data_IF_321287664286
#
_entry.id   IF_321287664286
#
_cell.length_a   1.000
_cell.length_b   1.000
_cell.length_c   1.000
_cell.angle_alpha   90.00
_cell.angle_beta   90.00
_cell.angle_gamma   90.00
#
_symmetry.space_group_name_H-M   'P 1'
#
loop_
_entity.id
_entity.type
_entity.pdbx_description
1 polymer ?
#
# COMPACT_ATOMS: atom_id res chain seq x y z
N UNK A 1 56.13 66.50 -75.38
CA UNK A 1 55.42 66.44 -74.10
C UNK A 1 54.99 65.02 -73.33
N UNK A 2 55.11 64.70 -72.67
CA UNK A 2 55.39 63.70 -71.75
C UNK A 2 54.35 62.20 -72.05
N UNK A 3 54.52 61.44 -72.53
CA UNK A 3 53.35 60.05 -72.35
C UNK A 3 54.30 59.07 -71.06
N UNK A 4 52.93 59.60 -69.95
CA UNK A 4 53.38 59.13 -68.79
C UNK A 4 52.49 57.09 -68.85
N UNK A 5 53.34 56.44 -69.38
CA UNK A 5 53.49 55.16 -69.18
C UNK A 5 54.50 54.33 -68.91
N UNK A 6 54.47 54.26 -67.80
CA UNK A 6 55.56 53.13 -66.97
C UNK A 6 55.30 53.07 -65.48
N UNK A 7 55.15 53.79 -64.91
CA UNK A 7 55.40 53.96 -63.02
C UNK A 7 54.18 53.05 -62.58
N UNK A 8 52.62 52.97 -62.84
CA UNK A 8 51.74 52.08 -62.06
C UNK A 8 51.68 50.38 -61.92
N UNK A 9 52.82 49.77 -62.72
CA UNK A 9 52.84 48.47 -62.96
C UNK A 9 53.73 48.09 -61.31
N UNK A 10 55.20 48.99 -61.15
CA UNK A 10 56.20 48.79 -60.23
C UNK A 10 55.90 48.77 -59.15
N UNK A 11 55.05 50.30 -58.87
CA UNK A 11 54.36 50.80 -57.83
C UNK A 11 52.92 49.81 -57.32
N UNK A 12 52.23 48.84 -57.88
CA UNK A 12 51.14 48.18 -57.66
C UNK A 12 52.29 47.11 -57.11
N UNK A 13 52.87 46.12 -57.53
CA UNK A 13 53.98 44.90 -57.74
C UNK A 13 54.93 45.58 -55.91
N UNK A 14 55.27 46.86 -55.93
CA UNK A 14 55.69 47.08 -54.37
C UNK A 14 54.72 47.28 -53.61
N UNK A 15 53.77 47.41 -53.63
CA UNK A 15 52.94 47.72 -52.59
C UNK A 15 52.25 45.87 -52.08
N UNK A 16 52.08 45.26 -53.62
CA UNK A 16 51.53 44.17 -52.92
C UNK A 16 52.39 43.02 -52.33
N UNK A 17 53.90 43.64 -52.74
CA UNK A 17 54.98 42.30 -52.14
C UNK A 17 55.22 42.97 -50.29
N UNK A 18 54.97 44.39 -50.34
CA UNK A 18 54.52 44.72 -49.03
C UNK A 18 54.07 44.56 -48.04
N UNK A 19 52.70 44.50 -48.83
CA UNK A 19 51.05 44.06 -48.20
C UNK A 19 51.33 42.34 -47.46
N UNK A 20 52.38 41.89 -48.41
CA UNK A 20 52.54 39.87 -48.37
C UNK A 20 53.56 39.93 -47.23
N UNK A 21 54.63 40.86 -47.31
CA UNK A 21 55.28 40.90 -46.32
C UNK A 21 54.60 41.48 -44.91
N UNK A 22 54.54 42.15 -45.06
CA UNK A 22 53.67 42.67 -43.23
C UNK A 22 52.50 41.53 -42.64
N UNK A 23 51.73 40.71 -43.76
CA UNK A 23 51.05 39.57 -43.21
C UNK A 23 51.76 38.51 -43.00
N UNK A 24 52.68 37.90 -43.66
CA UNK A 24 53.25 37.23 -43.04
C UNK A 24 54.24 37.52 -41.91
N UNK A 25 54.82 38.88 -41.62
CA UNK A 25 55.87 39.06 -40.18
C UNK A 25 54.71 39.26 -39.13
N UNK A 26 53.49 39.56 -39.37
CA UNK A 26 52.28 39.56 -38.66
C UNK A 26 52.00 38.36 -38.54
N UNK A 27 51.21 37.34 -38.84
CA UNK A 27 51.29 35.80 -38.69
C UNK A 27 52.37 35.29 -38.10
N UNK A 28 53.89 35.30 -38.88
CA UNK A 28 54.75 35.07 -37.69
C UNK A 28 55.07 35.46 -36.32
N UNK A 29 54.74 36.74 -35.53
CA UNK A 29 54.40 36.88 -34.58
C UNK A 29 53.71 36.27 -33.84
N UNK A 30 52.45 36.37 -34.22
CA UNK A 30 51.36 35.74 -33.38
C UNK A 30 51.42 34.23 -33.97
N UNK A 31 51.77 33.60 -34.57
CA UNK A 31 52.22 31.69 -34.51
C UNK A 31 53.47 32.02 -33.34
N UNK A 32 54.79 32.55 -32.89
CA UNK A 32 55.77 32.51 -32.13
C UNK A 32 55.05 32.60 -30.57
N UNK A 33 53.97 33.88 -30.49
CA UNK A 33 53.47 34.04 -29.13
C UNK A 33 52.59 33.03 -28.98
N UNK A 34 51.69 32.22 -29.95
CA UNK A 34 50.81 30.88 -29.41
C UNK A 34 51.76 29.66 -29.46
N UNK A 35 53.12 30.19 -29.70
CA UNK A 35 53.94 28.78 -29.21
C UNK A 35 54.35 28.75 -27.82
N UNK A 36 54.22 29.49 -26.69
CA UNK A 36 54.67 29.77 -25.78
C UNK A 36 52.74 29.05 -24.95
N UNK A 37 51.56 28.52 -25.82
CA UNK A 37 50.90 27.63 -25.33
C UNK A 37 51.11 26.31 -25.52
N UNK A 38 50.24 25.78 -24.95
CA UNK A 38 50.37 24.08 -24.99
C UNK A 38 49.96 23.66 -26.43
N UNK A 39 49.20 24.47 -26.74
CA UNK A 39 48.10 23.88 -27.92
C UNK A 39 49.27 23.96 -29.09
N UNK A 40 48.59 22.14 -30.03
CA UNK A 40 50.01 21.78 -31.34
C UNK A 40 49.20 23.09 -32.29
N UNK A 41 49.97 23.81 -32.39
CA UNK A 41 49.95 24.92 -33.95
C UNK A 41 50.97 24.64 -34.62
N UNK A 42 51.25 23.10 -35.10
CA UNK A 42 52.05 22.59 -36.30
C UNK A 42 51.33 22.92 -37.69
N UNK A 43 50.07 22.63 -37.55
CA UNK A 43 49.00 23.07 -38.49
C UNK A 43 49.36 23.88 -39.15
N UNK A 44 49.35 25.45 -38.30
CA UNK A 44 49.17 26.75 -38.24
C UNK A 44 50.69 27.25 -39.23
N UNK A 45 52.07 26.36 -38.45
CA UNK A 45 53.43 26.69 -38.83
C UNK A 45 53.68 26.29 -40.12
N UNK A 46 53.27 24.95 -40.50
CA UNK A 46 53.28 24.30 -42.34
C UNK A 46 52.38 25.19 -43.29
N UNK A 47 51.07 26.01 -42.75
CA UNK A 47 50.32 27.09 -43.32
C UNK A 47 51.25 28.01 -43.94
N UNK A 48 51.76 28.77 -42.81
CA UNK A 48 52.94 30.10 -42.94
C UNK A 48 54.21 29.56 -43.63
N UNK A 49 54.67 28.28 -44.03
CA UNK A 49 55.99 27.57 -44.76
C UNK A 49 55.16 27.77 -45.85
N UNK A 50 54.54 27.69 -46.39
CA UNK A 50 53.51 27.62 -47.43
C UNK A 50 53.41 29.08 -48.12
N UNK A 51 53.08 29.76 -46.81
CA UNK A 51 53.08 31.58 -47.47
C UNK A 51 53.91 32.28 -48.06
N UNK A 52 55.35 31.75 -47.12
CA UNK A 52 56.65 32.07 -47.43
C UNK A 52 56.83 31.67 -48.48
N UNK A 53 56.80 30.38 -48.81
CA UNK A 53 57.11 29.79 -50.42
C UNK A 53 56.81 30.47 -51.73
N UNK A 54 55.03 30.81 -51.32
CA UNK A 54 54.04 31.55 -52.54
C UNK A 54 54.62 33.12 -52.06
N UNK A 55 55.62 33.94 -51.24
CA UNK A 55 55.97 35.13 -51.50
C UNK A 55 57.65 34.82 -52.10
N UNK A 56 58.19 34.12 -51.89
CA UNK A 56 59.59 33.33 -52.76
C UNK A 56 59.53 33.24 -53.64
N UNK A 57 58.25 32.64 -54.64
CA UNK A 57 58.09 32.15 -55.82
C UNK A 57 57.25 33.95 -57.03
N UNK A 58 57.09 34.71 -55.76
CA UNK A 58 56.50 36.17 -56.27
C UNK A 58 54.77 35.89 -56.38
N UNK A 59 54.40 34.80 -56.10
CA UNK A 59 52.83 34.83 -55.69
C UNK A 59 51.81 35.52 -54.84
N UNK A 60 52.71 37.26 -54.78
CA UNK A 60 51.87 37.63 -53.46
C UNK A 60 50.23 37.59 -53.08
N UNK A 61 49.77 37.80 -53.82
CA UNK A 61 48.17 36.93 -53.79
C UNK A 61 47.97 35.92 -52.84
N UNK A 62 48.79 35.25 -53.55
CA UNK A 62 48.32 33.81 -52.64
C UNK A 62 48.87 33.55 -51.23
N UNK A 63 50.61 34.01 -51.02
CA UNK A 63 51.07 34.47 -49.76
C UNK A 63 50.26 35.18 -48.92
N UNK A 64 49.28 36.37 -49.26
CA UNK A 64 48.33 36.53 -48.06
C UNK A 64 47.09 35.51 -47.91
N UNK A 65 46.67 35.10 -48.53
CA UNK A 65 45.83 34.75 -48.77
C UNK A 65 45.98 33.05 -47.53
N UNK A 66 47.32 32.88 -47.75
CA UNK A 66 48.01 31.59 -47.15
C UNK A 66 48.26 32.02 -45.38
N UNK A 67 49.03 33.37 -45.76
CA UNK A 67 49.52 33.81 -44.40
C UNK A 67 48.08 34.45 -43.44
N UNK A 68 47.10 34.46 -44.16
CA UNK A 68 45.65 34.63 -42.97
C UNK A 68 44.98 33.36 -42.96
N UNK A 69 45.40 32.54 -44.00
CA UNK A 69 44.55 31.23 -43.12
C UNK A 69 45.33 30.90 -42.00
N UNK A 70 46.68 30.87 -42.24
CA UNK A 70 47.63 30.52 -41.15
C UNK A 70 47.22 30.90 -39.49
N UNK A 71 46.89 32.10 -39.64
CA UNK A 71 46.35 33.22 -38.44
C UNK A 71 45.09 32.78 -38.38
N UNK A 72 44.29 32.32 -39.13
CA UNK A 72 42.82 31.70 -38.67
C UNK A 72 42.87 30.09 -37.91
N UNK A 73 44.03 30.27 -38.54
CA UNK A 73 43.99 27.87 -38.29
C UNK A 73 44.35 28.36 -36.42
N UNK A 74 45.75 29.60 -36.12
CA UNK A 74 46.24 29.37 -35.07
C UNK A 74 45.70 29.65 -34.09
N UNK A 75 44.26 30.70 -34.35
CA UNK A 75 43.39 31.78 -33.33
C UNK A 75 42.60 30.38 -33.12
N UNK A 76 41.72 29.64 -34.22
CA UNK A 76 41.13 29.01 -33.66
C UNK A 76 42.07 27.74 -32.84
N UNK A 77 42.64 27.79 -33.10
CA UNK A 77 43.28 26.34 -32.00
C UNK A 77 43.83 26.41 -31.31
N UNK A 78 44.26 27.39 -30.67
CA UNK A 78 44.42 27.97 -29.30
C UNK A 78 43.07 27.96 -28.75
N UNK A 79 42.16 28.68 -29.09
CA UNK A 79 40.87 29.04 -28.66
C UNK A 79 40.34 27.60 -28.62
N UNK A 80 40.35 26.67 -28.74
CA UNK A 80 39.56 25.11 -29.12
C UNK A 80 40.19 24.33 -28.47
N UNK A 81 41.83 24.37 -28.30
CA UNK A 81 42.65 24.23 -26.89
C UNK A 81 42.38 24.58 -25.60
N UNK A 82 42.39 25.75 -25.44
CA UNK A 82 41.30 26.44 -24.43
C UNK A 82 40.27 26.01 -23.78
N UNK A 83 39.43 25.52 -24.50
CA UNK A 83 38.34 25.27 -24.55
C UNK A 83 38.19 23.76 -23.55
N UNK A 84 38.93 23.35 -24.84
CA UNK A 84 39.64 21.53 -24.25
C UNK A 84 40.18 21.25 -22.87
N UNK A 85 40.71 21.87 -22.70
CA UNK A 85 41.69 22.24 -21.35
C UNK A 85 40.86 22.55 -20.32
N UNK A 86 39.99 23.78 -20.69
CA UNK A 86 39.12 23.79 -19.25
C UNK A 86 37.73 22.63 -19.44
N UNK A 87 37.35 21.83 -20.35
CA UNK A 87 36.59 20.45 -19.81
C UNK A 87 37.12 19.65 -19.58
N UNK A 88 38.41 19.35 -20.25
CA UNK A 88 39.20 18.38 -18.95
C UNK A 88 40.04 18.95 -17.63
N UNK A 89 39.84 19.64 -17.45
CA UNK A 89 40.08 20.17 -15.73
C UNK A 89 38.77 20.28 -14.94
N UNK A 90 37.71 20.43 -15.74
CA UNK A 90 36.22 19.98 -14.98
C UNK A 90 35.85 18.62 -14.88
N UNK A 91 36.55 18.11 -15.74
CA UNK A 91 36.12 16.72 -15.63
C UNK A 91 37.10 15.87 -14.05
N UNK A 92 38.49 16.28 -14.12
CA UNK A 92 39.26 15.93 -13.06
C UNK A 92 39.11 16.46 -12.25
N UNK A 93 37.98 17.81 -12.12
CA UNK A 93 37.45 17.87 -11.09
C UNK A 93 36.24 17.40 -9.96
N UNK A 94 35.47 17.08 -11.01
CA UNK A 94 34.48 15.93 -11.06
C UNK A 94 34.65 14.88 -10.77
N UNK A 95 35.56 14.07 -11.06
CA UNK A 95 36.08 12.66 -10.68
C UNK A 95 36.76 12.88 -9.21
N UNK A 96 37.55 14.11 -9.18
CA UNK A 96 38.13 14.27 -7.97
C UNK A 96 37.07 14.59 -6.27
N UNK A 97 35.27 15.30 -7.20
CA UNK A 97 34.51 15.38 -6.02
C UNK A 97 33.72 14.17 -6.04
N UNK A 98 33.33 13.33 -6.70
CA UNK A 98 33.15 11.86 -6.96
C UNK A 98 33.99 11.03 -6.17
N UNK A 99 35.18 11.21 -6.09
CA UNK A 99 36.51 10.25 -4.88
C UNK A 99 35.74 10.70 -3.74
N UNK A 100 36.02 11.74 -3.67
CA UNK A 100 35.48 12.56 -1.71
C UNK A 100 34.65 11.82 -1.16
N UNK A 101 33.54 11.41 -1.76
CA UNK A 101 32.09 10.31 -2.24
C UNK A 101 31.76 9.28 -1.59
N UNK A 102 33.41 8.76 -2.18
CA UNK A 102 33.60 6.89 -2.71
C UNK A 102 32.74 6.64 -3.60
N UNK A 103 32.27 7.35 -4.72
CA UNK A 103 31.79 6.37 -5.51
C UNK A 103 33.01 6.20 -6.44
N UNK A 104 32.34 5.26 -7.26
CA UNK A 104 33.16 4.88 -8.65
C UNK A 104 33.59 5.61 -9.79
N UNK A 105 34.45 6.02 -10.01
CA UNK A 105 35.42 6.68 -10.85
C UNK A 105 36.04 6.50 -12.11
N UNK A 106 35.67 4.98 -12.23
CA UNK A 106 36.77 4.44 -13.52
C UNK A 106 36.48 4.34 -14.32
N UNK A 107 35.08 4.43 -14.93
CA UNK A 107 34.11 4.70 -16.26
C UNK A 107 34.59 5.92 -16.63
N UNK A 108 34.49 6.70 -15.58
CA UNK A 108 34.55 8.47 -16.08
C UNK A 108 36.13 8.55 -16.49
N UNK A 109 36.70 8.39 -15.18
CA UNK A 109 38.48 8.80 -15.89
C UNK A 109 39.12 7.85 -17.14
N UNK A 110 38.24 6.74 -17.43
CA UNK A 110 39.18 6.41 -18.74
C UNK A 110 38.43 7.36 -20.26
N UNK A 111 37.35 8.16 -19.74
CA UNK A 111 36.98 8.89 -20.62
C UNK A 111 37.73 10.26 -21.03
N UNK A 112 38.65 10.56 -20.20
CA UNK A 112 40.09 11.20 -20.47
C UNK A 112 40.77 10.72 -21.54
N UNK A 113 40.77 9.75 -21.49
CA UNK A 113 42.17 8.82 -22.41
C UNK A 113 41.46 8.92 -23.91
N UNK A 114 40.38 8.43 -23.77
CA UNK A 114 39.20 8.75 -25.23
C UNK A 114 39.44 9.50 -25.76
N UNK A 115 39.43 10.78 -25.21
CA UNK A 115 39.20 12.46 -25.28
C UNK A 115 40.87 12.49 -25.95
N UNK A 116 41.74 12.07 -25.19
CA UNK A 116 43.13 12.38 -25.89
C UNK A 116 43.67 11.34 -27.20
N UNK A 117 42.97 9.91 -27.17
CA UNK A 117 42.75 9.60 -28.61
C UNK A 117 42.41 10.63 -29.76
N UNK A 118 41.46 10.79 -29.73
CA UNK A 118 40.84 12.12 -30.24
C UNK A 118 41.08 12.88 -30.51
N UNK A 119 41.79 13.69 -29.89
CA UNK A 119 43.01 14.85 -29.91
C UNK A 119 43.50 14.48 -31.06
N UNK A 120 44.20 13.48 -30.41
CA UNK A 120 45.59 12.92 -31.73
C UNK A 120 44.88 12.26 -32.56
N UNK A 121 43.90 11.83 -33.22
CA UNK A 121 43.31 11.26 -34.41
C UNK A 121 43.24 12.15 -35.43
N UNK A 122 43.17 14.00 -34.82
CA UNK A 122 43.21 14.55 -35.78
C UNK A 122 41.17 14.86 -36.51
N UNK A 123 41.79 15.69 -37.65
CA UNK A 123 40.28 16.07 -38.72
C UNK A 123 41.34 17.17 -39.66
N UNK A 124 40.69 16.70 -41.06
CA UNK A 124 41.27 17.53 -41.65
C UNK A 124 40.27 18.97 -41.97
N UNK A 125 40.94 20.35 -41.40
CA UNK A 125 40.09 21.58 -41.82
C UNK A 125 41.06 22.05 -43.01
N UNK A 126 40.36 23.08 -44.13
CA UNK A 126 40.83 23.74 -45.01
C UNK A 126 41.99 23.43 -45.87
N UNK A 127 42.16 22.14 -45.56
CA UNK A 127 43.44 21.13 -46.66
C UNK A 127 44.38 21.08 -45.57
N UNK A 128 44.86 21.25 -44.35
CA UNK A 128 45.13 21.20 -42.67
C UNK A 128 44.75 20.12 -42.36
N UNK A 129 45.94 19.52 -42.29
CA UNK A 129 45.20 17.66 -40.81
C UNK A 129 45.60 18.50 -38.97
N UNK A 130 44.58 18.80 -38.65
CA UNK A 130 44.45 19.37 -37.56
C UNK A 130 43.83 18.81 -36.45
N UNK A 131 44.34 19.29 -34.76
CA UNK A 131 44.05 18.23 -33.78
C UNK A 131 42.20 18.44 -33.09
N UNK A 132 41.75 17.76 -33.18
CA UNK A 132 40.33 17.20 -32.93
C UNK A 132 39.78 17.83 -31.91
N UNK A 133 40.58 18.46 -31.21
CA UNK A 133 39.64 19.61 -29.69
C UNK A 133 38.25 19.72 -29.52
N UNK A 134 37.76 19.79 -30.80
CA UNK A 134 36.30 19.87 -30.82
C UNK A 134 35.30 18.62 -30.39
N UNK A 135 35.52 17.39 -30.90
CA UNK A 135 35.19 16.39 -30.57
C UNK A 135 35.45 16.03 -29.34
N UNK A 136 37.13 16.05 -29.16
CA UNK A 136 37.23 15.96 -27.72
C UNK A 136 36.75 16.58 -26.59
N UNK A 137 36.21 18.14 -26.66
CA UNK A 137 36.03 18.77 -25.61
C UNK A 137 34.28 17.90 -25.42
N UNK A 138 33.94 18.09 -26.32
CA UNK A 138 32.38 17.37 -26.69
C UNK A 138 32.36 16.20 -25.84
N UNK A 139 33.04 15.07 -25.86
CA UNK A 139 33.10 14.07 -25.00
C UNK A 139 33.21 14.20 -23.77
N UNK A 140 34.24 14.99 -23.62
CA UNK A 140 34.54 15.28 -22.01
C UNK A 140 33.46 15.99 -20.72
N UNK A 141 32.76 17.05 -22.24
CA UNK A 141 31.39 18.06 -21.41
C UNK A 141 30.44 16.91 -20.69
N UNK A 142 30.50 16.20 -22.04
CA UNK A 142 29.33 14.86 -21.78
C UNK A 142 29.24 14.12 -20.62
N UNK A 143 30.70 13.34 -20.44
CA UNK A 143 31.13 13.04 -19.33
C UNK A 143 31.11 13.60 -17.73
N UNK A 144 31.40 14.85 -18.05
CA UNK A 144 30.94 15.51 -17.09
C UNK A 144 29.61 15.80 -16.35
N UNK A 145 28.97 16.17 -17.47
CA UNK A 145 26.94 16.13 -17.33
C UNK A 145 26.89 14.59 -16.30
N UNK A 146 26.93 13.73 -17.26
CA UNK A 146 26.83 12.70 -16.74
C UNK A 146 27.44 12.25 -15.51
N UNK A 147 28.36 12.30 -14.93
CA UNK A 147 28.96 12.57 -13.85
C UNK A 147 28.08 13.05 -12.69
N UNK A 148 27.57 14.23 -13.10
CA UNK A 148 27.06 15.32 -12.13
C UNK A 148 25.81 14.18 -11.83
N UNK A 149 24.92 13.95 -12.77
CA UNK A 149 23.86 13.66 -12.85
C UNK A 149 23.70 12.20 -12.20
N UNK A 150 24.99 11.62 -11.99
CA UNK A 150 25.22 10.35 -11.32
C UNK A 150 25.79 10.67 -9.75
N UNK A 151 26.43 11.33 -9.56
CA UNK A 151 26.44 11.84 -8.26
C UNK A 151 25.34 12.51 -7.52
N UNK A 152 24.40 13.45 -8.42
CA UNK A 152 23.59 13.64 -7.94
C UNK A 152 22.15 12.56 -7.41
N UNK A 153 22.51 11.79 -8.50
CA UNK A 153 21.46 9.94 -8.19
C UNK A 153 21.82 9.50 -6.89
N UNK A 154 23.39 9.38 -6.54
CA UNK A 154 24.06 8.35 -5.23
C UNK A 154 24.06 9.28 -4.23
N UNK A 155 23.49 10.68 -4.14
CA UNK A 155 23.26 11.44 -2.85
C UNK A 155 21.87 11.74 -2.91
N UNK A 156 20.98 11.53 -3.70
CA UNK A 156 19.34 11.07 -3.20
C UNK A 156 19.40 9.83 -3.04
N UNK A 157 20.10 8.20 -3.35
CA UNK A 157 19.85 7.34 -2.59
C UNK A 157 20.80 7.00 -1.34
N UNK A 158 21.56 8.00 -1.09
CA UNK A 158 22.45 7.87 0.03
C UNK A 158 21.15 8.37 1.04
N UNK A 159 21.05 9.69 0.81
CA UNK A 159 19.91 10.29 1.98
C UNK A 159 18.50 9.38 2.00
N UNK A 160 18.05 8.29 1.28
CA UNK A 160 16.95 7.39 1.15
C UNK A 160 17.20 6.52 2.15
N UNK A 161 18.69 5.77 1.84
CA UNK A 161 19.31 4.90 2.48
C UNK A 161 18.77 5.83 4.09
N UNK A 162 19.61 6.42 4.31
CA UNK A 162 19.72 7.04 5.70
C UNK A 162 18.44 7.37 6.47
N UNK A 163 17.01 7.40 5.79
CA UNK A 163 15.81 7.54 6.22
C UNK A 163 15.32 6.46 6.54
N UNK A 164 15.71 5.22 5.25
CA UNK A 164 15.16 4.21 5.11
C UNK A 164 15.64 3.38 7.09
N UNK A 165 16.97 4.03 7.14
CA UNK A 165 17.41 3.31 8.44
C UNK A 165 16.79 4.39 9.61
N UNK A 166 16.49 4.81 9.91
CA UNK A 166 15.87 6.17 10.73
C UNK A 166 14.71 5.71 10.72
N UNK A 167 13.81 5.12 9.85
CA UNK A 167 12.60 4.28 9.61
C UNK A 167 12.56 3.35 10.51
N UNK A 168 13.51 2.22 10.76
CA UNK A 168 13.91 1.01 11.13
C UNK A 168 13.96 1.30 12.55
N UNK A 169 14.84 2.38 12.91
CA UNK A 169 15.61 2.40 14.29
C UNK A 169 13.91 2.90 14.76
N UNK A 170 12.85 3.60 14.39
CA UNK A 170 11.94 4.53 14.72
C UNK A 170 10.89 3.38 15.06
N UNK A 171 11.13 2.05 14.59
CA UNK A 171 10.09 0.66 14.53
C UNK A 171 10.96 -0.11 15.54
N UNK A 172 12.42 -0.25 15.49
CA UNK A 172 12.56 -0.71 16.60
C UNK A 172 12.98 -0.60 18.29
N UNK A 173 12.46 0.81 18.28
CA UNK A 173 12.33 1.95 19.82
C UNK A 173 10.67 1.45 19.81
N UNK A 174 10.39 1.28 19.16
CA UNK A 174 8.42 1.55 19.22
C UNK A 174 8.05 0.67 20.85
N UNK A 175 8.54 -0.10 20.94
CA UNK A 175 8.07 -0.80 22.13
C UNK A 175 8.98 -0.73 23.18
N UNK A 176 9.16 0.48 24.25
CA UNK A 176 9.86 0.83 25.21
C UNK A 176 10.19 -0.65 26.42
N UNK A 177 9.97 -1.47 25.94
CA UNK A 177 9.99 -2.28 26.97
C UNK A 177 11.73 -2.85 27.65
N UNK A 178 11.50 -3.95 29.06
CA UNK A 178 12.97 -4.50 29.14
C UNK A 178 13.23 -5.44 28.30
N UNK A 179 12.98 -5.82 27.25
CA UNK A 179 13.43 -6.68 26.26
C UNK A 179 13.17 -5.92 24.60
N UNK A 180 13.82 -5.15 25.06
CA UNK A 180 13.98 -4.31 23.36
C UNK A 180 14.84 -5.15 22.57
N UNK A 181 15.50 -5.50 22.64
CA UNK A 181 16.64 -6.73 22.26
C UNK A 181 16.14 -7.45 21.01
N UNK A 182 14.86 -8.70 21.68
CA UNK A 182 13.96 -9.20 21.28
C UNK A 182 13.03 -8.60 20.20
N UNK A 183 12.78 -8.07 20.94
CA UNK A 183 11.24 -6.73 19.60
C UNK A 183 12.17 -7.03 18.25
N UNK A 184 12.84 -5.82 18.82
CA UNK A 184 14.18 -5.10 17.52
C UNK A 184 14.40 -6.16 16.58
N UNK A 185 15.06 -7.25 16.94
CA UNK A 185 15.73 -8.50 16.16
C UNK A 185 14.68 -8.79 15.64
N UNK A 186 13.15 -8.87 16.52
CA UNK A 186 12.04 -9.38 15.58
C UNK A 186 11.36 -8.52 14.20
N UNK A 187 11.78 -7.76 14.86
CA UNK A 187 10.54 -6.37 13.94
C UNK A 187 11.69 -5.77 12.68
N UNK A 188 13.03 -5.74 13.04
CA UNK A 188 13.83 -5.25 12.59
C UNK A 188 15.09 -5.68 11.28
N UNK A 189 14.96 -7.25 11.98
CA UNK A 189 16.46 -7.83 11.16
C UNK A 189 16.38 -8.09 9.88
N UNK A 190 14.94 -8.43 9.32
CA UNK A 190 14.79 -8.32 7.84
C UNK A 190 14.97 -7.27 7.14
N UNK A 191 14.93 -6.40 7.90
CA UNK A 191 14.53 -4.68 6.59
C UNK A 191 16.26 -4.52 6.94
N UNK A 192 16.77 -4.67 8.15
CA UNK A 192 18.47 -4.31 8.28
C UNK A 192 18.83 -5.06 7.26
N UNK A 193 18.61 -6.88 7.11
CA UNK A 193 19.52 -7.21 5.84
C UNK A 193 19.36 -6.41 4.30
N UNK A 194 17.75 -5.92 4.41
CA UNK A 194 17.79 -5.70 3.19
C UNK A 194 18.20 -4.16 2.89
N UNK A 195 18.42 -3.31 4.08
CA UNK A 195 19.44 -2.08 4.09
C UNK A 195 20.60 -2.64 3.40
N UNK A 196 21.26 -3.42 3.49
CA UNK A 196 22.70 -3.41 3.51
C UNK A 196 22.76 -3.97 1.98
N UNK A 197 21.48 -4.94 1.32
CA UNK A 197 21.57 -4.83 -0.14
C UNK A 197 21.58 -3.28 -0.88
N UNK A 198 20.54 -2.45 -0.23
CA UNK A 198 20.37 -1.17 -0.92
C UNK A 198 21.89 -0.41 -0.73
N UNK A 199 22.88 -0.71 0.44
CA UNK A 199 24.24 0.14 0.16
C UNK A 199 25.03 -0.72 -0.52
N UNK A 200 24.66 -1.86 -0.45
CA UNK A 200 25.53 -2.58 -1.80
C UNK A 200 25.80 -2.18 -3.19
N UNK A 201 24.12 -2.43 -3.42
CA UNK A 201 23.99 -1.70 -4.95
C UNK A 201 24.04 -0.13 -5.00
N UNK A 202 24.42 0.54 -4.02
CA UNK A 202 24.58 2.33 -3.83
C UNK A 202 26.44 1.97 -4.47
N UNK A 203 26.99 0.96 -3.92
CA UNK A 203 28.52 0.70 -3.99
C UNK A 203 28.98 0.13 -5.49
N UNK A 204 27.75 -0.53 -5.58
CA UNK A 204 28.50 -1.20 -7.51
C UNK A 204 27.42 -0.22 -8.50
N UNK A 205 27.41 1.06 -7.71
CA UNK A 205 26.85 2.26 -8.98
C UNK A 205 25.34 2.25 -9.33
N UNK A 206 24.52 1.39 -8.72
CA UNK A 206 23.22 1.23 -9.19
C UNK A 206 22.56 2.28 -7.88
N UNK A 207 22.48 3.71 -7.89
CA UNK A 207 21.83 4.27 -7.06
C UNK A 207 20.40 4.13 -7.30
N UNK A 208 19.74 4.33 -8.65
CA UNK A 208 18.44 4.06 -8.87
C UNK A 208 17.56 2.74 -8.13
N UNK A 209 18.66 1.63 -7.97
CA UNK A 209 17.94 0.63 -7.54
C UNK A 209 18.02 0.75 -6.36
N UNK A 210 19.09 1.22 -5.44
CA UNK A 210 19.36 1.49 -4.55
C UNK A 210 18.16 2.55 -3.79
N UNK A 211 18.09 3.90 -4.18
CA UNK A 211 16.43 4.24 -3.98
C UNK A 211 15.82 3.77 -3.99
N UNK A 212 15.16 2.99 -4.72
CA UNK A 212 13.76 2.27 -5.08
C UNK A 212 13.84 1.09 -3.37
N UNK A 213 14.62 0.12 -3.07
CA UNK A 213 14.88 -0.39 -2.49
C UNK A 213 14.73 0.37 -1.13
N UNK A 214 15.19 1.40 -0.47
CA UNK A 214 15.25 1.99 0.55
C UNK A 214 13.95 2.73 0.60
N UNK A 215 13.46 3.04 -0.55
CA UNK A 215 11.75 3.22 -0.48
C UNK A 215 10.53 2.49 0.18
N UNK A 216 10.97 1.13 -0.84
CA UNK A 216 10.13 0.16 -0.37
C UNK A 216 10.51 -0.29 1.22
N UNK A 217 11.65 -0.40 1.89
CA UNK A 217 11.96 -0.59 3.74
C UNK A 217 11.27 0.61 4.28
N UNK A 218 11.43 1.70 3.82
CA UNK A 218 10.41 3.04 4.14
C UNK A 218 9.64 2.76 5.01
N UNK A 219 8.42 2.18 3.46
CA UNK A 219 7.27 2.27 3.64
C UNK A 219 6.92 0.83 4.37
N UNK A 220 7.79 0.16 4.70
CA UNK A 220 7.30 -1.48 4.66
C UNK A 220 7.72 -1.08 6.65
N UNK A 221 8.73 -0.38 6.68
CA UNK A 221 9.32 0.15 8.40
C UNK A 221 7.86 0.76 8.68
N UNK A 222 7.37 1.82 8.09
CA UNK A 222 6.09 2.83 8.37
C UNK A 222 5.19 1.88 8.85
N UNK A 223 4.56 0.95 7.86
CA UNK A 223 3.32 0.55 7.90
C UNK A 223 3.44 -0.65 9.24
N UNK A 224 4.36 -1.44 9.38
CA UNK A 224 4.63 -2.06 10.52
C UNK A 224 4.80 -1.44 12.21
N UNK A 225 4.95 -0.17 11.98
CA UNK A 225 4.89 0.26 13.03
C UNK A 225 3.31 0.96 13.44
N UNK A 226 2.46 1.38 11.92
CA UNK A 226 0.91 1.50 12.84
C UNK A 226 0.48 0.42 12.61
N UNK A 227 0.86 -0.76 11.93
CA UNK A 227 0.66 -2.32 12.21
C UNK A 227 0.27 -2.36 13.67
N UNK A 228 1.44 -2.29 14.64
CA UNK A 228 2.09 -2.22 15.84
C UNK A 228 0.72 -1.36 16.79
N UNK A 229 0.87 -0.08 16.34
CA UNK A 229 0.28 0.62 17.00
C UNK A 229 -1.21 0.35 17.21
N UNK A 230 -1.74 0.26 15.88
CA UNK A 230 -3.17 -0.51 15.98
C UNK A 230 -3.53 -1.95 16.28
N UNK A 231 -2.83 -2.78 16.41
CA UNK A 231 -2.62 -3.71 16.92
C UNK A 231 -2.48 -4.16 18.74
N UNK A 232 -2.01 -2.84 19.04
CA UNK A 232 -1.82 -2.45 20.95
C UNK A 232 -2.96 -1.82 20.82
N UNK A 233 -3.39 -0.93 20.38
CA UNK A 233 -5.20 -0.21 20.71
C UNK A 233 -6.03 -1.65 20.55
N UNK A 234 -6.09 -1.99 19.83
CA UNK A 234 -7.36 -3.30 19.33
C UNK A 234 -7.17 -4.48 20.76
N UNK A 235 -5.56 -4.57 21.04
CA UNK A 235 -5.96 -5.50 22.26
C UNK A 235 -6.36 -5.18 23.38
N UNK A 236 -6.11 -3.64 23.46
CA UNK A 236 -6.65 -3.03 24.91
C UNK A 236 -8.22 -2.44 25.07
N UNK A 237 -8.30 -2.28 23.51
CA UNK A 237 -10.28 -2.57 23.90
C UNK A 237 -10.86 -3.67 23.86
N UNK A 238 -10.05 -5.09 23.09
CA UNK A 238 -10.50 -6.62 23.27
C UNK A 238 -10.67 -6.56 24.86
N UNK A 239 -9.27 -6.38 25.68
CA UNK A 239 -9.59 -6.58 27.28
C UNK A 239 -10.64 -6.04 28.17
N UNK A 240 -10.74 -4.45 27.63
CA UNK A 240 -11.97 -3.95 28.18
C UNK A 240 -13.52 -4.55 28.21
N UNK A 241 -13.22 -5.16 26.95
CA UNK A 241 -14.78 -5.93 26.59
C UNK A 241 -14.62 -7.45 27.26
N UNK A 242 -13.76 -7.73 27.04
CA UNK A 242 -13.75 -8.65 28.00
C UNK A 242 -13.86 -8.65 29.85
N UNK A 243 -13.58 -7.52 30.11
CA UNK A 243 -13.63 -7.01 31.36
C UNK A 243 -15.34 -6.86 31.56
N UNK A 244 -15.57 -6.59 30.35
CA UNK A 244 -17.15 -6.12 30.36
C UNK A 244 -18.09 -7.32 30.66
N UNK A 245 -17.71 -8.34 29.52
CA UNK A 245 -18.42 -10.03 28.94
C UNK A 245 -18.23 -10.89 30.93
N UNK A 246 -16.94 -10.34 31.34
CA UNK A 246 -16.35 -10.74 32.93
C UNK A 246 -17.29 -10.69 33.66
N UNK A 247 -17.90 -9.44 33.53
CA UNK A 247 -19.14 -8.84 34.88
C UNK A 247 -20.45 -9.04 34.42
N UNK A 248 -20.37 -9.68 33.16
CA UNK A 248 -21.84 -10.26 32.91
C UNK A 248 -21.85 -11.76 33.03
N UNK A 249 -20.59 -12.08 33.77
CA UNK A 249 -20.66 -13.56 34.02
C UNK A 249 -20.51 -14.93 33.15
N UNK A 250 -20.15 -14.29 31.80
CA UNK A 250 -19.70 -15.08 30.41
C UNK A 250 -17.93 -16.02 31.39
N UNK A 251 -18.12 -16.75 30.34
CA UNK A 251 -16.84 -17.67 30.83
C UNK A 251 -15.71 -16.95 29.40
N UNK A 252 -14.51 -16.11 29.88
CA UNK A 252 -13.85 -15.29 28.65
C UNK A 252 -12.32 -15.98 29.10
N UNK A 253 -11.93 -17.10 29.73
CA UNK A 253 -10.60 -17.53 30.10
C UNK A 253 -10.00 -17.66 29.12
N UNK A 254 -10.74 -18.77 27.84
CA UNK A 254 -9.58 -18.89 26.77
C UNK A 254 -9.34 -17.86 25.75
N UNK A 255 -9.86 -17.12 25.15
CA UNK A 255 -10.14 -15.47 24.52
C UNK A 255 -8.60 -14.90 25.55
N UNK A 256 -8.95 -15.02 26.59
CA UNK A 256 -7.29 -14.16 27.70
C UNK A 256 -6.66 -14.96 27.44
N UNK A 257 -6.22 -16.19 27.19
CA UNK A 257 -5.22 -16.72 26.94
C UNK A 257 -4.47 -16.36 25.56
N UNK A 258 -5.13 -16.26 24.75
CA UNK A 258 -4.88 -16.07 23.29
C UNK A 258 -4.60 -14.51 23.29
N UNK A 259 -5.08 -13.36 24.04
CA UNK A 259 -4.83 -12.15 24.16
C UNK A 259 -3.37 -12.37 24.79
N UNK A 260 -3.08 -13.35 25.75
CA UNK A 260 -1.46 -12.78 26.38
C UNK A 260 -0.97 -13.46 25.27
N UNK A 261 -1.08 -14.19 24.27
CA UNK A 261 -0.20 -14.91 23.23
C UNK A 261 -0.21 -13.89 22.24
N UNK A 262 -0.92 -13.28 22.00
CA UNK A 262 -0.99 -11.84 20.99
C UNK A 262 -0.01 -11.31 21.46
N UNK A 263 -0.28 -10.81 22.58
CA UNK A 263 0.84 -9.79 22.90
C UNK A 263 2.37 -10.32 23.36
N UNK A 264 2.52 -11.68 23.85
CA UNK A 264 3.74 -12.29 23.64
C UNK A 264 4.82 -12.43 22.53
N UNK A 265 3.42 -11.86 21.43
CA UNK A 265 4.31 -11.59 19.99
C UNK A 265 4.56 -10.60 19.12
N UNK A 266 3.78 -9.59 19.58
CA UNK A 266 4.49 -8.26 19.90
C UNK A 266 5.62 -8.19 20.48
N UNK A 267 5.36 -8.16 21.42
CA UNK A 267 6.95 -8.12 22.73
C UNK A 267 7.86 -8.91 22.10
N UNK A 268 7.61 -9.85 20.90
CA UNK A 268 8.79 -10.97 20.03
C UNK A 268 9.00 -9.95 18.85
N UNK A 269 8.29 -9.07 18.61
CA UNK A 269 8.39 -8.22 17.28
C UNK A 269 7.71 -8.65 16.09
N UNK A 270 7.31 -10.03 16.43
CA UNK A 270 6.30 -10.63 15.11
C UNK A 270 4.77 -9.64 15.29
N UNK A 271 5.04 -8.44 14.49
CA UNK A 271 3.70 -7.68 14.03
C UNK A 271 2.75 -8.15 13.63
N UNK A 272 3.22 -8.92 12.44
CA UNK A 272 2.05 -8.90 11.61
C UNK A 272 1.23 -9.95 11.88
N UNK A 273 1.96 -11.28 12.06
CA UNK A 273 1.22 -12.29 12.88
C UNK A 273 -0.11 -12.08 13.97
N UNK A 274 0.63 -11.35 15.21
CA UNK A 274 0.12 -10.51 16.13
C UNK A 274 -1.29 -9.97 15.92
N UNK A 275 -0.78 -8.86 14.84
CA UNK A 275 -2.09 -8.24 13.92
C UNK A 275 -3.27 -8.94 13.66
N UNK A 276 -2.80 -9.85 13.50
CA UNK A 276 -4.08 -11.05 11.97
C UNK A 276 -4.56 -11.71 13.42
N UNK A 277 -3.78 -12.06 14.01
CA UNK A 277 -4.44 -12.76 15.74
C UNK A 277 -5.08 -11.57 16.64
N UNK A 278 -4.91 -10.61 16.32
CA UNK A 278 -5.84 -9.43 17.27
C UNK A 278 -7.22 -9.39 16.51
N UNK A 279 -7.13 -9.51 15.04
CA UNK A 279 -8.38 -8.65 14.39
C UNK A 279 -9.67 -10.36 14.54
N UNK A 280 -8.62 -11.41 14.53
CA UNK A 280 -9.50 -12.47 14.43
C UNK A 280 -10.14 -12.74 16.08
N UNK A 281 -9.48 -12.09 17.28
CA UNK A 281 -9.78 -11.95 18.70
C UNK A 281 -10.80 -10.78 18.39
N UNK A 282 -11.01 -10.16 17.92
CA UNK A 282 -12.06 -8.92 17.91
C UNK A 282 -13.15 -9.54 17.72
N UNK A 283 -13.48 -10.22 16.30
CA UNK A 283 -14.42 -11.21 15.68
C UNK A 283 -15.04 -12.00 16.74
N UNK A 284 -14.31 -12.39 17.11
CA UNK A 284 -14.55 -14.18 18.23
C UNK A 284 -15.20 -13.19 19.32
N UNK A 285 -14.52 -11.96 20.04
CA UNK A 285 -15.23 -11.55 21.34
C UNK A 285 -16.24 -10.92 20.61
N UNK A 286 -16.75 -10.60 20.06
CA UNK A 286 -17.84 -9.71 19.26
C UNK A 286 -19.23 -11.01 19.12
N UNK A 287 -18.87 -12.17 18.45
CA UNK A 287 -19.18 -12.80 18.42
C UNK A 287 -19.89 -13.97 19.29
N UNK A 288 -18.91 -13.90 20.81
CA UNK A 288 -19.32 -14.49 22.08
C UNK A 288 -20.35 -13.00 22.81
N UNK A 289 -19.79 -11.75 22.48
CA UNK A 289 -21.17 -10.96 22.94
C UNK A 289 -22.55 -11.17 22.48
N UNK A 290 -22.53 -11.57 20.96
CA UNK A 290 -23.96 -11.33 20.80
C UNK A 290 -24.46 -12.51 20.60
N UNK A 291 -24.16 -13.79 21.03
CA UNK A 291 -24.39 -14.99 21.54
C UNK A 291 -24.91 -15.13 22.32
N UNK A 292 -24.09 -14.39 23.63
CA UNK A 292 -24.65 -14.44 24.97
C UNK A 292 -25.51 -13.57 25.19
N UNK A 293 -25.78 -12.48 24.19
CA UNK A 293 -26.83 -11.52 24.35
C UNK A 293 -28.04 -11.66 23.92
N UNK A 294 -28.02 -12.47 22.63
CA UNK A 294 -29.39 -13.37 21.90
C UNK A 294 -29.57 -14.44 22.92
N UNK A 295 -28.59 -15.44 24.13
CA UNK A 295 -29.18 -16.04 24.68
C UNK A 295 -30.04 -15.65 26.01
N UNK A 296 -29.16 -14.87 26.13
CA UNK A 296 -29.88 -13.89 28.19
C UNK A 296 -31.52 -13.16 27.44
N UNK A 297 -31.64 -12.64 26.39
CA UNK A 297 -32.53 -11.98 26.10
C UNK A 297 -33.73 -12.84 25.62
N UNK A 298 -33.75 -14.17 24.77
CA UNK A 298 -34.36 -15.43 24.36
C UNK A 298 -34.82 -15.63 25.71
N UNK A 299 -33.86 -16.16 26.69
CA UNK A 299 -33.99 -16.47 28.08
C UNK A 299 -35.04 -15.76 28.95
N UNK A 300 -34.89 -14.41 28.77
CA UNK A 300 -36.04 -13.78 29.55
C UNK A 300 -37.04 -13.59 29.25
N UNK A 301 -37.38 -13.32 27.81
CA UNK A 301 -38.52 -13.75 26.85
C UNK A 301 -39.08 -15.03 26.91
N UNK A 302 -38.59 -16.16 27.03
CA UNK A 302 -38.80 -17.25 27.41
C UNK A 302 -39.62 -17.76 29.35
N UNK A 303 -39.07 -17.36 29.93
CA UNK A 303 -39.46 -16.80 31.25
C UNK A 303 -40.44 -16.25 31.47
N UNK A 304 -41.27 -15.37 30.83
CA UNK A 304 -41.86 -14.14 30.94
C UNK A 304 -43.56 -14.81 30.34
N UNK A 305 -42.98 -15.56 29.16
CA UNK A 305 -44.19 -16.49 28.72
C UNK A 305 -44.68 -17.36 29.53
N UNK A 306 -43.86 -18.56 29.75
CA UNK A 306 -43.58 -19.56 30.34
C UNK A 306 -44.46 -19.08 31.69
N UNK A 307 -43.93 -18.22 32.48
CA UNK A 307 -44.58 -17.57 33.99
C UNK A 307 -46.32 -17.71 33.42
N UNK A 308 -46.84 -16.68 32.32
CA UNK A 308 -48.17 -16.28 32.02
C UNK A 308 -48.61 -17.31 31.39
N UNK A 309 -47.87 -18.67 30.86
CA UNK A 309 -48.58 -19.79 30.45
C UNK A 309 -49.08 -20.41 31.86
N UNK A 310 -47.66 -20.71 33.20
CA UNK A 310 -48.28 -21.16 33.84
C UNK A 310 -49.45 -20.95 35.06
N UNK A 311 -49.36 -19.31 34.88
CA UNK A 311 -51.06 -18.65 35.45
C UNK A 311 -52.11 -19.08 34.76
N UNK A 312 -52.05 -19.40 33.68
CA UNK A 312 -53.29 -19.92 32.77
C UNK A 312 -53.35 -21.58 32.65
N UNK A 313 -52.86 -22.11 33.95
CA UNK A 313 -52.57 -23.48 34.29
C UNK A 313 -51.85 -24.07 33.05
N UNK A 314 -50.63 -23.81 32.78
CA UNK A 314 -50.13 -25.06 31.46
C UNK A 314 -48.58 -25.54 32.63
N UNK A 315 -48.76 -26.87 33.09
CA UNK A 315 -47.26 -26.96 33.90
C UNK A 315 -47.00 -27.91 32.62
N UNK A 316 -45.51 -27.98 32.33
CA UNK A 316 -44.89 -28.98 31.86
C UNK A 316 -43.48 -29.07 31.77
N UNK A 317 -43.52 -30.37 32.39
CA UNK A 317 -42.27 -30.97 32.65
C UNK A 317 -41.07 -30.82 31.77
N UNK A 318 -41.13 -30.97 30.78
CA UNK A 318 -40.53 -31.09 29.63
C UNK A 318 -39.79 -29.34 29.02
N UNK A 319 -41.07 -28.74 29.42
CA UNK A 319 -40.68 -27.00 29.69
C UNK A 319 -39.72 -26.95 30.55
N UNK A 320 -39.60 -27.03 31.89
CA UNK A 320 -38.89 -26.73 32.84
C UNK A 320 -37.88 -27.14 32.48
N UNK A 321 -37.36 -28.46 32.51
CA UNK A 321 -36.60 -29.17 32.44
C UNK A 321 -35.32 -28.40 31.16
N UNK A 322 -35.94 -27.93 30.11
CA UNK A 322 -35.74 -26.92 28.78
C UNK A 322 -35.16 -25.98 29.51
N UNK A 323 -36.12 -25.32 30.27
CA UNK A 323 -35.18 -23.96 30.52
C UNK A 323 -34.10 -23.93 31.79
N UNK A 324 -34.22 -25.12 32.58
CA UNK A 324 -33.28 -25.43 33.27
C UNK A 324 -31.54 -25.53 32.59
N UNK A 325 -31.74 -26.80 31.75
CA UNK A 325 -30.90 -26.82 30.94
C UNK A 325 -30.49 -25.52 30.09
N UNK A 326 -31.36 -24.72 29.63
CA UNK A 326 -30.38 -23.45 29.09
C UNK A 326 -30.78 -22.42 29.85
N UNK A 327 -30.42 -22.56 31.14
CA UNK A 327 -29.86 -21.76 31.63
C UNK A 327 -28.19 -22.41 32.57
N UNK A 328 -28.07 -23.60 32.74
CA UNK A 328 -27.25 -23.91 32.75
C UNK A 328 -26.03 -23.81 31.44
N UNK A 329 -26.61 -24.22 30.38
CA UNK A 329 -25.71 -24.22 29.20
C UNK A 329 -25.32 -22.92 28.81
N UNK A 330 -26.11 -21.95 29.14
CA UNK A 330 -25.49 -20.23 29.23
C UNK A 330 -24.28 -20.37 30.26
N UNK A 331 -24.41 -20.70 31.72
CA UNK A 331 -23.49 -20.56 32.51
C UNK A 331 -22.13 -21.29 32.30
N UNK A 332 -22.54 -22.75 31.70
CA UNK A 332 -20.79 -23.17 31.05
C UNK A 332 -20.39 -22.96 29.69
N UNK A 333 -21.20 -21.70 29.39
CA UNK A 333 -20.80 -20.79 27.85
C UNK A 333 -20.94 -21.28 26.42
N UNK A 334 -22.02 -22.41 26.95
CA UNK A 334 -22.11 -22.88 25.58
C UNK A 334 -23.88 -22.32 24.94
N UNK A 335 -23.40 -20.86 24.45
CA UNK A 335 -24.53 -20.19 23.76
C UNK A 335 -25.23 -20.77 22.52
N UNK A 336 -24.84 -21.47 21.43
CA UNK A 336 -25.70 -21.77 20.54
C UNK A 336 -26.32 -22.96 21.25
N UNK A 337 -25.84 -23.81 22.07
CA UNK A 337 -26.55 -25.03 22.92
C UNK A 337 -27.90 -24.42 23.68
N UNK A 338 -27.83 -23.18 23.88
CA UNK A 338 -28.75 -22.79 24.99
C UNK A 338 -30.00 -22.45 24.30
N UNK A 339 -29.33 -21.63 22.82
CA UNK A 339 -30.37 -20.79 22.03
C UNK A 339 -31.57 -22.27 21.19
N UNK A 340 -30.38 -23.18 20.82
CA UNK A 340 -31.42 -24.51 20.43
C UNK A 340 -32.44 -25.06 21.44
N UNK A 341 -32.18 -25.01 22.39
CA UNK A 341 -32.94 -25.65 23.73
C UNK A 341 -34.30 -24.41 23.90
N UNK A 342 -34.16 -23.63 23.95
CA UNK A 342 -34.82 -21.82 24.26
C UNK A 342 -35.53 -22.27 22.96
N UNK A 343 -35.40 -22.17 21.81
CA UNK A 343 -36.12 -22.26 20.63
C UNK A 343 -36.95 -23.53 20.73
N UNK A 344 -36.51 -24.84 21.01
CA UNK A 344 -37.54 -25.88 20.93
C UNK A 344 -38.32 -25.32 22.23
N UNK A 345 -38.24 -24.75 23.39
CA UNK A 345 -39.11 -24.88 24.47
C UNK A 345 -40.25 -23.23 24.07
N UNK A 346 -39.82 -22.44 22.90
CA UNK A 346 -40.62 -21.66 22.45
C UNK A 346 -41.50 -22.27 21.26
N UNK A 347 -41.08 -22.43 20.60
CA UNK A 347 -41.68 -24.10 19.56
C UNK A 347 -42.99 -24.61 20.55
N UNK A 348 -42.54 -25.05 21.72
CA UNK A 348 -43.49 -26.20 22.13
C UNK A 348 -44.72 -25.33 22.88
N UNK A 349 -44.42 -24.30 23.44
CA UNK A 349 -45.11 -22.52 23.94
C UNK A 349 -46.31 -22.05 22.72
N UNK A 350 -45.37 -22.37 21.72
CA UNK A 350 -46.22 -21.38 20.45
C UNK A 350 -47.31 -22.31 19.89
N UNK A 351 -46.91 -24.25 20.01
CA UNK A 351 -47.85 -24.77 19.82
C UNK A 351 -49.03 -25.00 20.74
N UNK A 352 -48.52 -24.82 22.10
CA UNK A 352 -49.94 -24.77 22.82
C UNK A 352 -50.78 -23.19 22.67
N UNK A 353 -50.02 -22.39 22.77
CA UNK A 353 -51.23 -20.70 22.41
C UNK A 353 -51.68 -21.01 21.52
N UNK A 354 -51.32 -21.85 20.39
CA UNK A 354 -51.80 -21.50 18.96
C UNK A 354 -53.04 -23.14 18.92
N UNK A 355 -53.12 -24.00 20.17
CA UNK A 355 -53.81 -25.33 20.46
C UNK A 355 -54.60 -24.75 20.92
N UNK A 356 -54.62 -23.61 21.74
CA UNK A 356 -55.08 -23.00 22.52
C UNK A 356 -56.46 -21.80 22.31
N UNK A 357 -56.05 -21.54 21.06
CA UNK A 357 -56.65 -20.22 20.17
C UNK A 357 -57.42 -20.93 19.42
N UNK A 358 -56.84 -22.12 18.89
CA UNK A 358 -58.05 -22.85 18.06
C UNK A 358 -58.97 -23.42 18.72
N UNK A 359 -58.97 -23.91 19.93
CA UNK A 359 -60.07 -24.38 20.92
C UNK A 359 -61.16 -23.54 21.46
N UNK A 360 -60.90 -22.23 21.27
CA UNK A 360 -61.17 -20.83 21.75
C UNK A 360 -62.11 -20.59 20.27
N UNK A 361 -61.59 -20.83 18.89
CA UNK A 361 -62.52 -20.42 18.21
C UNK A 361 -63.93 -21.33 17.66
N UNK A 362 -63.22 -22.71 18.31
CA UNK A 362 -63.90 -23.91 18.13
C UNK A 362 -65.34 -23.82 18.54
N UNK A 363 -65.26 -23.47 20.67
CA UNK A 363 -66.28 -23.24 20.84
C UNK A 363 -67.14 -21.90 20.69
N UNK A 364 -66.04 -21.32 20.34
CA UNK A 364 -67.53 -19.81 19.91
C UNK A 364 -68.11 -20.29 18.39
N UNK A 365 -68.08 -21.46 17.27
CA UNK A 365 -68.52 -21.49 16.37
C UNK A 365 -69.60 -22.48 16.96
N UNK A 366 -69.43 -23.69 17.48
CA UNK A 366 -70.19 -24.80 18.40
C UNK A 366 -71.11 -23.94 18.93
N UNK A 367 -70.53 -22.44 19.55
CA UNK A 367 -71.90 -22.13 20.33
C UNK A 367 -72.98 -21.59 19.07
N UNK A 368 -72.11 -20.88 18.30
CA UNK A 368 -73.13 -20.33 17.27
C UNK A 368 -73.74 -21.03 16.60
N UNK A 369 -73.38 -22.67 16.26
CA UNK A 369 -74.52 -23.91 15.98
C UNK A 369 -75.41 -23.70 16.80
N UNK A 370 -75.50 -24.06 17.91
CA UNK A 370 -76.38 -24.08 18.59
C UNK A 370 -77.39 -23.28 18.68
N UNK A 371 -77.15 -22.00 18.73
CA UNK A 371 -77.57 -20.79 18.90
C UNK A 371 -78.37 -20.77 17.46
N UNK A 372 -78.22 -21.10 16.83
CA UNK A 372 -78.95 -21.30 15.35
C UNK A 372 -79.72 -22.55 15.29
N UNK A 373 -79.38 -23.30 15.87
CA UNK A 373 -80.28 -24.77 16.56
C UNK A 373 -81.14 -24.57 17.43
N UNK A 374 -81.51 -22.96 18.14
CA UNK A 374 -82.15 -23.65 19.57
C UNK A 374 -83.57 -23.17 19.25
N UNK A 375 -83.97 -22.87 17.90
CA UNK A 375 -85.72 -22.81 17.34
C UNK A 375 -86.11 -23.79 16.65
N UNK A 376 -85.23 -25.13 16.48
CA UNK A 376 -85.80 -26.23 16.52
C UNK A 376 -86.31 -27.39 16.94
N UNK A 377 -86.28 -27.41 18.09
CA UNK A 377 -87.47 -28.06 19.08
C UNK A 377 -86.99 -29.38 19.05
N UNK A 378 -85.64 -29.69 19.49
CA UNK A 378 -84.96 -31.00 19.82
C UNK A 378 -84.71 -31.60 20.99
N UNK A 379 -85.20 -32.69 21.25
CA UNK A 379 -84.75 -33.31 22.60
C UNK A 379 -84.12 -33.19 23.48
N UNK A 380 -82.48 -33.52 22.47
CA UNK A 380 -80.98 -33.54 23.28
C UNK A 380 -80.66 -31.76 23.33
N UNK A 381 -80.93 -31.10 22.84
CA UNK A 381 -80.45 -29.49 22.66
C UNK A 381 -79.99 -28.96 24.45
N UNK A 382 -80.70 -29.64 25.38
CA UNK A 382 -80.64 -28.72 26.71
C UNK A 382 -79.06 -29.90 26.68
N UNK A 383 -79.00 -30.89 26.69
CA UNK A 383 -77.64 -31.53 27.23
C UNK A 383 -76.25 -31.23 26.61
N UNK A 384 -76.69 -30.70 25.19
CA UNK A 384 -75.51 -30.42 24.02
C UNK A 384 -75.16 -29.22 25.13
N UNK A 385 -76.76 -28.14 24.91
CA UNK A 385 -75.89 -27.23 26.44
C UNK A 385 -75.39 -27.38 27.49
N UNK A 386 -75.61 -28.06 28.00
CA UNK A 386 -74.57 -28.33 29.56
C UNK A 386 -73.05 -28.75 29.43
N UNK A 387 -73.19 -29.44 28.74
CA UNK A 387 -71.66 -30.16 27.94
C UNK A 387 -71.11 -28.95 27.26
N UNK A 388 -71.62 -28.02 26.78
CA UNK A 388 -70.78 -26.45 25.95
C UNK A 388 -70.71 -25.71 27.09
N UNK A 389 -71.43 -25.74 28.02
CA UNK A 389 -71.12 -24.69 29.30
C UNK A 389 -70.36 -25.51 30.25
N UNK A 390 -69.92 -26.52 30.10
CA UNK A 390 -68.91 -27.38 31.14
C UNK A 390 -67.70 -27.15 30.19
N UNK A 391 -67.46 -27.31 29.04
CA UNK A 391 -66.90 -27.25 28.29
C UNK A 391 -65.92 -25.57 28.21
N UNK A 392 -67.09 -24.52 28.40
CA UNK A 392 -66.45 -22.96 28.69
C UNK A 392 -66.27 -22.94 29.54
N UNK A 393 -67.07 -23.39 30.94
CA UNK A 393 -66.48 -23.38 32.17
C UNK A 393 -64.97 -23.66 32.85
N UNK A 394 -64.81 -24.85 31.71
CA UNK A 394 -63.14 -25.80 32.01
C UNK A 394 -62.70 -25.07 31.36
N UNK A 395 -62.24 -24.24 30.01
CA UNK A 395 -61.80 -23.22 29.22
C UNK A 395 -61.30 -22.26 30.21
N UNK A 396 -62.14 -21.66 30.59
CA UNK A 396 -62.10 -20.16 31.43
C UNK A 396 -61.33 -20.96 32.92
N UNK A 397 -61.53 -21.65 33.47
CA UNK A 397 -61.06 -22.25 34.68
C UNK A 397 -59.23 -23.15 34.34
N UNK A 398 -59.03 -22.84 33.22
CA UNK A 398 -58.01 -23.50 32.59
C UNK A 398 -57.19 -25.15 32.15
N UNK A 399 -58.68 -25.41 32.56
CA UNK A 399 -58.34 -27.05 32.44
C UNK A 399 -58.70 -27.32 30.79
N UNK A 400 -57.97 -27.53 29.79
CA UNK A 400 -57.92 -27.45 28.53
C UNK A 400 -57.83 -29.01 28.14
N UNK A 401 -57.82 -29.61 28.39
CA UNK A 401 -57.82 -30.97 28.01
C UNK A 401 -59.49 -31.63 28.51
N UNK A 402 -59.91 -31.11 29.81
CA UNK A 402 -61.45 -31.75 29.91
C UNK A 402 -62.39 -30.63 28.91
N UNK A 403 -61.87 -29.42 28.36
CA UNK A 403 -62.59 -28.30 27.82
C UNK A 403 -62.39 -29.25 26.45
N UNK A 404 -61.79 -29.83 25.78
CA UNK A 404 -61.43 -30.42 24.68
C UNK A 404 -62.22 -31.90 24.52
N UNK A 405 -62.44 -32.19 25.40
CA UNK A 405 -63.12 -33.48 25.71
C UNK A 405 -64.11 -33.75 25.40
N UNK A 406 -64.96 -32.65 26.25
CA UNK A 406 -66.50 -31.96 26.51
C UNK A 406 -66.51 -31.48 25.18
N UNK A 407 -66.04 -30.46 24.65
CA UNK A 407 -66.19 -30.03 23.30
C UNK A 407 -66.19 -31.01 21.94
N UNK A 408 -65.24 -31.89 22.18
CA UNK A 408 -65.92 -32.97 21.38
C UNK A 408 -66.90 -33.92 21.49
N UNK A 409 -67.41 -33.97 22.71
CA UNK A 409 -68.36 -34.68 22.77
C UNK A 409 -69.31 -33.97 22.25
N UNK A 410 -69.29 -32.19 22.36
CA UNK A 410 -70.44 -31.91 22.30
C UNK A 410 -70.79 -31.89 20.51
N UNK A 411 -69.63 -31.33 19.87
CA UNK A 411 -69.25 -31.36 18.46
C UNK A 411 -69.95 -32.73 18.07
N UNK A 412 -69.82 -34.07 18.81
CA UNK A 412 -70.02 -35.53 18.09
C UNK A 412 -71.58 -35.22 18.29
N UNK A 413 -72.31 -34.85 19.36
CA UNK A 413 -73.83 -34.90 19.64
C UNK A 413 -73.88 -34.12 18.87
N UNK A 414 -73.53 -33.00 18.29
CA UNK A 414 -74.01 -31.95 17.49
C UNK A 414 -74.21 -32.42 16.20
N UNK A 415 -73.20 -33.46 15.64
CA UNK A 415 -73.10 -33.48 13.95
C UNK A 415 -74.21 -35.21 14.19
N UNK A 416 -74.44 -35.89 15.27
CA UNK A 416 -75.15 -37.16 15.34
C UNK A 416 -76.81 -36.40 14.86
N UNK A 417 -76.55 -35.00 15.41
CA UNK A 417 -78.13 -34.15 15.31
C UNK A 417 -78.30 -34.00 14.10
N UNK A 418 -77.47 -33.23 13.30
CA UNK A 418 -77.13 -32.87 11.40
C UNK A 418 -77.24 -34.27 11.05
N UNK A 419 -77.02 -35.22 11.23
CA UNK A 419 -76.85 -36.53 10.49
C UNK A 419 -78.06 -37.51 11.06
N UNK A 420 -78.74 -37.29 11.52
CA UNK A 420 -80.16 -37.90 11.86
C UNK A 420 -81.20 -37.59 10.33
N UNK A 421 -81.39 -39.07 10.50
CA UNK A 421 -82.78 -39.18 8.99
C UNK A 421 -83.98 -38.67 9.68
N UNK A 422 -84.24 -37.27 9.11
CA UNK A 422 -85.56 -36.40 9.46
C UNK A 422 -86.97 -37.70 9.64
N UNK A 423 -87.91 -37.36 10.64
CA UNK A 423 -88.73 -38.25 10.99
C UNK A 423 -89.19 -38.46 9.72
N UNK A 424 -89.46 -39.70 9.77
CA UNK A 424 -90.42 -40.61 8.38
C UNK A 424 -91.88 -40.54 9.35
N UNK A 425 -92.76 -39.59 8.27
CA UNK A 425 -94.18 -39.16 8.35
C UNK A 425 -94.24 -37.90 8.95
#
# INVERSE_FOLDING_TARGET
MFEDKGSGIGFLKTTKARHAEEAIGHTEGLVTVLRLTMADIKPAEATLAIAKQFFDAHQYAKAVQAAKRAESIAIKLDERFGQYQKALQGLQSQIGSMKRLGLDTETIAKVAGKAEEKVVAGISENGAFVPNYLEARDILVRATQEGRAFQEKSEIASNRIFVAELAIESLANVNGSADNGTFAHGAASSLEQTIHVATKELALGNPGNAAEIAKGIEEKARCLKTQFAEATKSLTEIDAKLGDLRGEGVLTHEVETQVKMARDMLDRGLIEPAAAMASRLQDDVRSIAEHYRKASTTLADAEILYGRLQREGFHSYAADAALRDARRTIREGSYDRAIEHLERALQAFARRTNARASLGKDIEETRTRVRLLAGSGLSFLPDIQEVLGRAEREFHQGNYSGSSEDLRIATVLLDGVTHAPGPKK
#
